data_IF_840827293501
#
_entry.id   IF_840827293501
#
_cell.length_a   1.000
_cell.length_b   1.000
_cell.length_c   1.000
_cell.angle_alpha   90.00
_cell.angle_beta   90.00
_cell.angle_gamma   90.00
#
_symmetry.space_group_name_H-M   'P 1'
#
loop_
_entity.id
_entity.type
_entity.pdbx_description
1 polymer ?
#
# COMPACT_ATOMS: atom_id res chain seq x y z
N UNK A 1 -6.24 18.76 -19.46
CA UNK A 1 -5.96 17.36 -19.28
C UNK A 1 -5.59 17.05 -18.22
N UNK A 2 -6.43 16.20 -17.38
CA UNK A 2 -6.06 15.99 -16.28
C UNK A 2 -5.82 13.96 -16.21
N UNK A 3 -4.73 13.79 -16.66
CA UNK A 3 -4.06 12.54 -16.72
C UNK A 3 -4.74 11.97 -15.29
N UNK A 4 -5.84 11.04 -15.21
CA UNK A 4 -6.72 10.13 -14.21
C UNK A 4 -5.33 8.89 -14.32
N UNK A 5 -4.35 9.05 -13.06
CA UNK A 5 -3.52 7.91 -12.66
C UNK A 5 -4.33 6.96 -12.40
N UNK A 6 -4.40 5.99 -12.25
CA UNK A 6 -5.22 4.53 -12.71
C UNK A 6 -4.80 3.75 -11.29
N UNK A 7 -4.88 2.65 -11.02
CA UNK A 7 -4.73 1.68 -9.55
C UNK A 7 -5.30 0.61 -10.01
N UNK A 8 -4.50 -0.42 -10.07
CA UNK A 8 -4.71 -2.14 -10.20
C UNK A 8 -4.26 -2.68 -9.39
N UNK A 9 -5.10 -3.54 -8.23
CA UNK A 9 -5.15 -4.35 -7.35
C UNK A 9 -4.31 -5.38 -7.85
N UNK A 10 -3.01 -5.34 -7.22
CA UNK A 10 -2.12 -7.09 -7.39
C UNK A 10 -3.43 -7.57 -6.16
N UNK A 11 -3.48 -7.71 -5.08
CA UNK A 11 -3.77 -8.50 -4.01
C UNK A 11 -4.45 -7.95 -2.96
N UNK A 12 -5.08 -8.17 -2.28
CA UNK A 12 -6.06 -7.88 -0.69
C UNK A 12 -6.20 -8.92 0.19
N UNK A 13 -5.78 -9.01 1.51
CA UNK A 13 -6.05 -9.31 2.59
C UNK A 13 -7.85 -9.95 3.07
N UNK A 14 -8.53 -9.12 2.39
CA UNK A 14 -10.19 -9.25 2.60
C UNK A 14 -10.68 -9.72 1.27
N UNK A 15 -11.84 -10.78 1.12
CA UNK A 15 -12.52 -10.56 0.02
C UNK A 15 -13.47 -9.59 -0.75
N UNK A 16 -13.53 -8.05 -0.09
CA UNK A 16 -13.47 -6.97 -0.23
C UNK A 16 -12.92 -6.34 -0.51
N UNK A 17 -11.94 -6.84 -0.67
CA UNK A 17 -10.55 -5.56 -1.26
C UNK A 17 -10.03 -4.96 -0.82
N UNK A 18 -10.46 -4.62 0.62
CA UNK A 18 -10.49 -3.53 1.65
C UNK A 18 -8.74 -3.20 1.95
N UNK A 19 -8.45 -4.09 3.31
CA UNK A 19 -6.88 -4.08 3.74
C UNK A 19 -6.63 -5.44 4.10
N UNK A 20 -4.86 -5.78 4.05
CA UNK A 20 -3.84 -4.75 3.62
C UNK A 20 -4.28 -5.05 2.08
N UNK A 21 -4.14 -4.04 1.39
CA UNK A 21 -3.13 -4.22 -0.27
C UNK A 21 -2.75 -3.57 -0.96
N UNK A 22 -2.16 -3.95 -2.24
CA UNK A 22 -1.37 -3.22 -2.68
C UNK A 22 -2.08 -3.20 -4.51
N UNK A 23 -1.80 -2.02 -4.61
CA UNK A 23 -2.12 -1.47 -6.17
C UNK A 23 -0.90 -1.10 -6.99
N UNK A 24 -0.56 -1.36 -7.93
CA UNK A 24 0.15 -1.24 -9.02
C UNK A 24 -0.20 0.23 -9.88
N UNK A 25 0.00 1.67 -9.63
CA UNK A 25 -0.05 2.56 -10.33
C UNK A 25 0.38 2.05 -12.05
N UNK A 26 -0.48 2.61 -12.96
CA UNK A 26 -0.03 2.53 -14.31
C UNK A 26 1.71 3.79 -14.90
N UNK A 27 1.85 4.51 -14.06
CA UNK A 27 3.19 5.39 -13.86
C UNK A 27 4.30 4.32 -13.34
N UNK A 28 4.21 2.93 -12.94
CA UNK A 28 4.77 2.37 -12.31
C UNK A 28 5.45 2.15 -10.76
N UNK A 29 4.84 3.01 -9.72
CA UNK A 29 5.00 3.08 -8.68
C UNK A 29 3.89 2.08 -8.13
N UNK A 30 4.14 1.61 -6.64
CA UNK A 30 2.92 0.88 -5.50
C UNK A 30 2.53 1.69 -4.51
N UNK A 31 1.44 1.22 -4.61
CA UNK A 31 0.50 2.05 -3.73
C UNK A 31 0.10 0.94 -2.65
N UNK A 32 0.41 1.51 -1.66
CA UNK A 32 0.47 0.37 -0.35
C UNK A 32 -0.34 0.82 0.46
N UNK A 33 -1.58 -0.03 0.97
CA UNK A 33 -2.47 0.17 2.64
C UNK A 33 -2.01 -0.73 3.28
N UNK A 34 -1.95 -0.46 4.71
CA UNK A 34 -1.93 -0.92 5.77
C UNK A 34 -2.53 -0.18 7.02
N UNK A 35 -1.84 -0.81 8.07
CA UNK A 35 -2.48 0.08 9.73
C UNK A 35 -1.45 1.80 9.49
N UNK A 36 -2.28 2.62 9.97
CA UNK A 36 -1.15 3.70 10.66
C UNK A 36 -0.45 3.25 12.12
N UNK A 37 0.71 3.99 11.65
CA UNK A 37 1.78 3.83 12.72
C UNK A 37 2.28 5.45 12.95
N UNK A 38 2.96 5.11 14.33
CA UNK A 38 3.73 6.84 14.61
C UNK A 38 4.51 7.42 13.96
N UNK A 39 4.95 6.36 12.78
CA UNK A 39 6.14 6.82 11.88
C UNK A 39 5.27 6.94 10.32
N UNK A 40 4.99 8.80 10.41
CA UNK A 40 4.82 9.53 8.79
C UNK A 40 5.71 8.39 7.74
N UNK A 41 4.89 8.31 6.48
CA UNK A 41 5.43 7.49 5.67
C UNK A 41 5.75 5.84 5.59
N UNK A 42 4.99 5.38 6.79
CA UNK A 42 5.07 4.30 7.18
C UNK A 42 3.75 3.09 7.51
N UNK A 43 3.96 2.10 6.95
CA UNK A 43 2.40 1.58 7.15
C UNK A 43 3.17 0.05 7.52
N UNK A 44 2.18 -0.08 8.85
CA UNK A 44 2.14 -1.83 9.16
C UNK A 44 1.28 -2.60 8.73
N UNK A 45 1.57 -3.84 7.64
CA UNK A 45 1.22 -5.17 6.61
C UNK A 45 1.61 -6.23 7.36
N UNK A 46 0.43 -7.59 6.94
CA UNK A 46 1.26 -8.46 7.05
C UNK A 46 2.18 -9.08 5.87
N UNK A 47 3.04 -9.92 5.97
CA UNK A 47 4.14 -10.44 5.28
C UNK A 47 3.41 -11.07 3.95
N UNK A 48 2.38 -11.76 4.46
CA UNK A 48 1.71 -12.31 3.01
C UNK A 48 1.54 -11.46 1.47
N UNK A 49 1.53 -10.27 2.11
CA UNK A 49 1.55 -8.95 0.78
C UNK A 49 2.80 -9.37 0.17
N UNK A 50 3.94 -9.54 0.18
CA UNK A 50 4.59 -9.88 -0.75
C UNK A 50 4.20 -10.76 -1.57
N UNK A 51 3.68 -11.69 -1.50
CA UNK A 51 3.00 -12.25 -2.13
C UNK A 51 2.51 -12.21 -3.18
N UNK A 52 1.82 -10.62 -3.29
CA UNK A 52 1.03 -10.32 -4.94
C UNK A 52 2.14 -9.44 -5.43
N UNK A 53 3.39 -9.65 -4.99
CA UNK A 53 3.92 -8.38 -5.97
C UNK A 53 4.58 -9.90 -7.30
N UNK A 54 4.61 -8.86 -8.37
CA UNK A 54 4.89 -9.46 -9.75
C UNK A 54 6.41 -9.24 -9.89
N UNK A 55 6.93 -10.45 -10.21
CA UNK A 55 8.77 -9.81 -10.52
C UNK A 55 9.07 -8.68 -10.77
N UNK A 56 10.16 -8.52 -11.12
CA UNK A 56 10.74 -6.93 -11.00
C UNK A 56 10.08 -5.83 -10.04
N UNK A 57 9.19 -5.87 -9.48
CA UNK A 57 8.58 -5.14 -8.26
C UNK A 57 9.38 -5.08 -6.88
N UNK A 58 9.75 -3.55 -6.44
CA UNK A 58 10.88 -4.02 -5.08
C UNK A 58 9.80 -2.99 -4.06
N UNK A 59 10.04 -3.43 -2.73
CA UNK A 59 9.28 -2.75 -1.85
C UNK A 59 10.56 -3.01 -0.47
N UNK A 60 10.30 -1.67 -0.12
CA UNK A 60 11.55 -1.12 1.01
C UNK A 60 10.43 -1.87 2.29
N UNK A 61 10.97 -2.80 3.07
CA UNK A 61 10.26 -3.64 3.98
C UNK A 61 11.71 -3.31 5.40
N UNK A 62 10.95 -2.88 6.47
CA UNK A 62 11.69 -2.89 8.15
C UNK A 62 10.82 -3.86 8.47
N UNK A 63 11.96 -4.89 9.80
CA UNK A 63 11.29 -6.23 10.38
C UNK A 63 10.48 -5.68 11.67
N UNK A 64 9.40 -6.21 12.07
CA UNK A 64 9.19 -5.39 13.70
C UNK A 64 8.82 -6.85 14.55
N UNK A 65 8.49 -6.27 15.94
CA UNK A 65 8.45 -7.25 17.08
C UNK A 65 7.10 -7.84 16.54
N UNK A 66 6.14 -7.33 16.09
CA UNK A 66 4.55 -7.97 16.03
C UNK A 66 5.33 -8.86 14.70
N UNK A 67 4.73 -10.14 15.38
CA UNK A 67 4.74 -11.51 14.50
C UNK A 67 4.23 -11.48 13.20
N UNK A 68 4.62 -12.06 11.95
CA UNK A 68 4.19 -11.75 10.57
C UNK A 68 3.87 -10.34 9.94
N UNK A 69 4.42 -9.25 10.72
CA UNK A 69 4.14 -7.99 10.17
C UNK A 69 5.47 -7.34 9.69
N UNK A 70 5.27 -6.45 8.65
CA UNK A 70 6.42 -6.01 8.10
C UNK A 70 5.75 -4.03 8.44
N UNK A 71 7.02 -3.49 8.22
CA UNK A 71 6.78 -1.92 7.94
C UNK A 71 6.64 -1.87 6.57
N UNK A 72 6.40 -1.09 5.76
CA UNK A 72 6.88 -0.83 4.47
C UNK A 72 6.44 1.09 4.30
N UNK A 73 7.41 1.54 4.20
CA UNK A 73 8.41 3.00 4.06
C UNK A 73 7.81 3.13 2.46
N UNK A 74 7.41 4.67 2.79
CA UNK A 74 7.14 5.73 1.06
C UNK A 74 6.86 6.74 1.33
N UNK A 75 6.23 7.76 0.54
CA UNK A 75 5.37 8.73 0.81
C UNK A 75 4.09 8.69 1.18
N UNK A 76 3.62 9.29 1.87
CA UNK A 76 3.00 9.33 2.41
C UNK A 76 1.55 9.76 1.30
N UNK A 77 -0.05 9.15 0.74
CA UNK A 77 -0.65 9.07 -0.11
C UNK A 77 -1.74 10.24 0.38
N UNK A 78 -1.47 11.62 -0.05
CA UNK A 78 -2.10 12.81 0.01
C UNK A 78 -2.85 13.34 -1.51
N UNK A 79 -2.28 12.42 -2.33
CA UNK A 79 -3.26 12.97 -3.49
C UNK A 79 -4.75 12.65 -3.43
N UNK A 80 -5.76 13.37 -3.91
CA UNK A 80 -7.44 12.92 -3.71
C UNK A 80 -7.66 12.15 -4.78
N UNK A 81 -6.69 12.09 -5.94
CA UNK A 81 -7.31 10.89 -7.13
C UNK A 81 -6.50 9.79 -6.84
N UNK A 82 -5.79 9.45 -5.54
CA UNK A 82 -5.15 8.29 -5.54
C UNK A 82 -6.02 7.95 -4.62
N UNK A 83 -6.69 8.84 -3.09
CA UNK A 83 -7.93 8.39 -2.10
C UNK A 83 -8.74 8.36 -2.48
N UNK A 84 -9.37 8.85 -3.36
CA UNK A 84 -10.49 8.47 -4.15
C UNK A 84 -11.01 6.95 -4.75
N UNK A 85 -9.43 5.98 -4.95
CA UNK A 85 -9.64 5.02 -5.74
C UNK A 85 -9.16 3.31 -4.59
N UNK A 86 -8.81 3.99 -3.07
CA UNK A 86 -8.25 3.19 -2.20
C UNK A 86 -10.02 3.14 -0.92
N UNK A 87 -9.75 2.54 -0.63
CA UNK A 87 -11.52 2.51 0.59
C UNK A 87 -10.26 2.25 2.08
N UNK A 88 -9.97 3.64 2.57
CA UNK A 88 -9.67 3.31 4.11
C UNK A 88 -10.43 3.04 4.86
N UNK A 89 -10.15 2.40 5.92
CA UNK A 89 -11.04 2.14 7.34
C UNK A 89 -10.30 3.95 8.04
N UNK A 90 -10.66 4.40 9.03
CA UNK A 90 -10.07 5.10 10.04
C UNK A 90 -8.46 5.05 10.72
N UNK A 91 -8.22 3.80 10.37
CA UNK A 91 -6.79 3.35 11.00
C UNK A 91 -5.89 2.60 9.97
N UNK A 92 -6.28 3.01 8.77
CA UNK A 92 -5.26 2.52 7.72
C UNK A 92 -4.79 4.08 6.95
N UNK A 93 -3.76 3.85 6.67
CA UNK A 93 -3.27 4.77 5.59
C UNK A 93 -3.02 4.06 4.11
N UNK A 94 -2.27 4.74 3.49
CA UNK A 94 -1.46 4.53 2.10
C UNK A 94 -0.27 4.79 1.89
N UNK A 95 0.90 4.51 1.64
CA UNK A 95 2.44 5.12 0.71
C UNK A 95 2.44 4.72 -0.37
N UNK A 96 3.05 5.57 -1.01
CA UNK A 96 3.56 5.48 -2.68
C UNK A 96 5.10 4.79 -2.74
N UNK A 97 5.58 3.91 -3.08
CA UNK A 97 6.91 3.42 -3.50
C UNK A 97 7.28 3.44 -4.73
N UNK A 98 8.11 3.95 -5.01
CA UNK A 98 9.29 4.44 -6.45
C UNK A 98 10.47 4.16 -6.11
#
# INVERSE_FOLDING_TARGET
MHSHLTLRLLGSGSKSGTCPAVYAAETGELVVQGDITDRTGTVLVPHVLLDWLEPGMTLPVEATDAPGKLLVSGEQVTAPEVLAQLRLADHETAVVVR
#
